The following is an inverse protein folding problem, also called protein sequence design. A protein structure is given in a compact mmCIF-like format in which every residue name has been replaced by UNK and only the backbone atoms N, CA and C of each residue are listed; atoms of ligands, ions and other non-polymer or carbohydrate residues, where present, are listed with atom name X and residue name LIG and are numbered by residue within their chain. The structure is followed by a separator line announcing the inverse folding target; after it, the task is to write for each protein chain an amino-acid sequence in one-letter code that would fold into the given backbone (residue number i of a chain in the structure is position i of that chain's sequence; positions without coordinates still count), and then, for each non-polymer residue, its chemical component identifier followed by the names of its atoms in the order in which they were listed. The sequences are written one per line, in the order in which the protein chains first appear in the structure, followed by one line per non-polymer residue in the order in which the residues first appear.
data_IF_497626254197
#
_entry.id   IF_497626254197
#
_cell.length_a   1.000
_cell.length_b   1.000
_cell.length_c   1.000
_cell.angle_alpha   90.00
_cell.angle_beta   90.00
_cell.angle_gamma   90.00
#
_symmetry.space_group_name_H-M   'P 1'
#
loop_
_entity.id
_entity.type
_entity.pdbx_description
1 polymer ?
#
# COMPACT_ATOMS: atom_id res chain seq x y z
N UNK A 1 7.36 28.28 41.77
CA UNK A 1 7.12 28.25 40.08
C UNK A 1 6.65 27.25 39.65
N UNK A 2 6.03 26.14 40.16
CA UNK A 2 5.45 24.70 39.75
C UNK A 2 4.17 24.93 38.85
N UNK A 3 3.50 25.59 39.31
CA UNK A 3 2.08 25.73 39.30
C UNK A 3 1.82 25.74 37.94
N UNK A 4 2.68 26.88 37.21
CA UNK A 4 2.66 27.42 35.84
C UNK A 4 3.41 26.20 34.76
N UNK A 5 4.32 25.08 35.52
CA UNK A 5 4.70 24.23 34.29
C UNK A 5 3.73 22.86 34.82
N UNK A 6 2.73 22.86 35.47
CA UNK A 6 1.52 21.76 35.52
C UNK A 6 0.49 22.30 34.64
N UNK A 7 0.49 23.36 34.48
CA UNK A 7 -0.71 24.33 33.78
C UNK A 7 -0.08 23.68 32.13
N UNK A 8 0.77 24.01 31.85
CA UNK A 8 1.46 23.68 30.71
C UNK A 8 1.39 22.40 29.80
N UNK A 9 1.74 20.74 31.18
CA UNK A 9 1.73 19.77 30.91
C UNK A 9 0.25 19.20 30.82
N UNK A 10 -0.74 20.24 31.18
CA UNK A 10 -2.20 19.44 31.18
C UNK A 10 -2.54 20.13 29.88
N UNK A 11 -2.44 21.30 29.12
CA UNK A 11 -2.17 21.52 27.86
C UNK A 11 -2.09 20.84 26.72
N UNK A 12 -0.57 20.50 27.13
CA UNK A 12 0.11 19.68 26.01
C UNK A 12 -0.47 18.06 26.02
N UNK A 13 -0.88 17.41 27.17
CA UNK A 13 -1.26 16.38 27.20
C UNK A 13 -2.91 16.70 26.60
N UNK A 14 -3.61 17.36 26.38
CA UNK A 14 -5.24 17.73 26.35
C UNK A 14 -4.69 17.72 24.53
N UNK A 15 -4.07 18.24 24.19
CA UNK A 15 -3.71 18.56 22.99
C UNK A 15 -3.60 17.01 22.20
N UNK A 16 -2.65 16.31 22.67
CA UNK A 16 -1.65 14.87 22.32
C UNK A 16 -3.33 14.33 22.54
N UNK A 17 -3.90 14.12 23.59
CA UNK A 17 -5.21 13.68 23.38
C UNK A 17 -6.53 13.70 22.36
N UNK A 18 -6.74 14.77 22.13
CA UNK A 18 -7.48 15.55 21.02
C UNK A 18 -7.03 14.56 19.77
N UNK A 19 -5.50 15.13 19.20
CA UNK A 19 -5.34 14.61 18.11
C UNK A 19 -5.56 13.50 18.03
N UNK A 20 -5.00 12.47 19.43
CA UNK A 20 -5.36 10.87 18.89
C UNK A 20 -6.60 10.44 18.92
N UNK A 21 -7.70 11.12 19.27
CA UNK A 21 -9.10 11.17 19.03
C UNK A 21 -9.58 11.47 17.53
N UNK A 22 -8.70 12.12 17.16
CA UNK A 22 -9.06 12.95 15.55
C UNK A 22 -8.09 11.79 15.11
N UNK A 23 -7.14 11.20 15.39
CA UNK A 23 -6.40 10.34 14.31
C UNK A 23 -7.07 8.86 14.32
N UNK A 24 -7.51 8.55 15.84
CA UNK A 24 -8.87 6.86 15.52
C UNK A 24 -10.05 7.42 14.91
N UNK A 25 -10.83 8.94 14.78
CA UNK A 25 -11.91 8.97 13.64
C UNK A 25 -11.60 8.62 12.75
N UNK A 26 -10.55 9.15 12.31
CA UNK A 26 -9.99 9.02 10.54
C UNK A 26 -9.98 7.24 10.52
N UNK A 27 -9.04 6.95 11.25
CA UNK A 27 -8.59 5.30 11.17
C UNK A 27 -9.67 4.65 10.92
N UNK A 28 -10.58 5.11 11.88
CA UNK A 28 -12.38 4.83 11.52
C UNK A 28 -13.21 4.81 10.21
N UNK A 29 -13.09 6.07 10.19
CA UNK A 29 -13.71 6.78 8.67
C UNK A 29 -13.51 5.88 7.49
N UNK A 30 -11.89 5.61 7.53
CA UNK A 30 -10.96 5.09 6.28
C UNK A 30 -11.71 3.63 6.09
N UNK A 31 -11.70 2.97 7.11
CA UNK A 31 -12.08 1.23 7.00
C UNK A 31 -13.76 1.17 6.69
N UNK A 32 -14.48 2.15 6.91
CA UNK A 32 -16.22 1.77 5.97
C UNK A 32 -16.25 2.79 5.09
N UNK A 33 -15.03 2.91 3.98
CA UNK A 33 -15.37 3.55 2.82
C UNK A 33 -15.00 2.41 1.97
N UNK A 34 -15.54 1.33 2.00
CA UNK A 34 -14.98 0.29 1.14
C UNK A 34 -15.63 0.34 -0.39
N UNK A 35 -15.79 1.41 -0.99
CA UNK A 35 -16.32 1.28 -2.48
C UNK A 35 -14.83 2.32 -3.05
N UNK A 36 -14.35 1.75 -3.97
CA UNK A 36 -13.85 2.19 -5.24
C UNK A 36 -14.52 3.26 -6.23
N UNK A 37 -13.58 4.28 -6.55
CA UNK A 37 -13.54 5.13 -7.98
C UNK A 37 -12.77 5.73 -7.64
N UNK A 38 -11.21 5.75 -9.04
CA UNK A 38 -11.12 6.24 -9.36
C UNK A 38 -10.34 7.71 -8.87
N UNK A 39 -9.04 7.92 -8.90
CA UNK A 39 -8.00 8.93 -9.25
C UNK A 39 -8.40 10.04 -8.63
N UNK A 40 -7.56 9.87 -7.47
CA UNK A 40 -6.95 11.65 -7.07
C UNK A 40 -6.30 10.74 -5.50
N UNK A 41 -4.68 10.94 -5.75
CA UNK A 41 -3.68 11.21 -5.02
C UNK A 41 -4.18 11.70 -3.15
N UNK A 42 -4.86 10.18 -2.85
CA UNK A 42 -5.00 10.40 -1.20
C UNK A 42 -4.03 8.94 -0.97
N UNK A 43 -3.60 9.19 0.08
CA UNK A 43 -2.09 8.49 0.49
C UNK A 43 -3.24 6.91 1.23
N UNK A 44 -3.63 6.18 0.06
CA UNK A 44 -3.86 4.34 0.33
C UNK A 44 -2.54 3.74 0.85
N UNK A 45 -1.68 3.87 1.94
CA UNK A 45 -0.96 3.08 2.42
C UNK A 45 -1.50 1.96 2.47
N UNK A 46 -2.32 1.47 2.26
CA UNK A 46 -3.02 0.12 3.25
C UNK A 46 -4.29 -0.62 1.84
N UNK A 47 -4.18 0.07 1.00
CA UNK A 47 -5.06 -0.67 0.05
C UNK A 47 -4.70 -1.88 -0.54
N UNK A 48 -5.44 -3.22 -0.77
CA UNK A 48 -5.06 -3.89 -1.91
C UNK A 48 -4.56 -3.54 -3.46
N UNK A 49 -3.37 -4.25 -3.50
CA UNK A 49 -2.66 -4.14 -5.07
C UNK A 49 -1.81 -4.85 -5.30
N UNK A 50 -2.03 -5.23 -6.83
CA UNK A 50 -1.43 -6.16 -7.74
C UNK A 50 -0.04 -5.67 -8.22
N UNK A 51 1.20 -6.56 -8.06
CA UNK A 51 2.27 -6.10 -8.26
C UNK A 51 2.82 -7.26 -9.49
N UNK A 52 3.22 -7.09 -10.96
CA UNK A 52 3.16 -7.80 -11.73
C UNK A 52 5.14 -7.90 -11.82
N UNK A 53 5.25 -8.77 -11.80
CA UNK A 53 7.06 -9.00 -12.15
C UNK A 53 7.56 -9.78 -13.28
N UNK A 54 8.13 -9.08 -14.19
CA UNK A 54 8.56 -9.59 -15.35
C UNK A 54 9.79 -10.27 -15.21
N UNK A 55 10.89 -11.14 -15.13
CA UNK A 55 12.12 -11.93 -15.15
C UNK A 55 12.13 -11.13 -17.06
N UNK A 56 13.26 -10.67 -17.61
CA UNK A 56 13.78 -10.99 -18.42
C UNK A 56 14.85 -11.62 -18.99
N UNK A 57 14.84 -12.29 -19.66
CA UNK A 57 16.07 -13.25 -20.30
C UNK A 57 17.03 -12.01 -21.18
N UNK A 58 17.52 -11.17 -20.67
CA UNK A 58 18.98 -10.15 -21.24
C UNK A 58 20.07 -10.63 -21.38
N UNK A 59 20.65 -10.90 -22.08
CA UNK A 59 22.36 -10.07 -22.58
C UNK A 59 22.63 -9.07 -23.16
N UNK A 60 23.21 -7.96 -22.40
CA UNK A 60 23.46 -7.27 -22.42
C UNK A 60 23.88 -6.68 -24.30
N UNK A 61 23.25 -5.38 -24.79
CA UNK A 61 23.56 -4.47 -25.40
C UNK A 61 23.07 -3.24 -25.96
N UNK A 62 21.17 -3.96 -26.25
CA UNK A 62 20.43 -3.24 -26.78
C UNK A 62 18.77 -2.60 -26.15
N UNK A 63 18.98 -1.04 -25.62
CA UNK A 63 18.11 -0.46 -24.89
C UNK A 63 16.53 -0.65 -25.71
N UNK A 64 16.30 -1.50 -26.85
CA UNK A 64 14.96 -1.73 -27.15
C UNK A 64 14.57 -3.53 -27.03
N UNK A 65 14.39 -3.45 -25.86
CA UNK A 65 13.69 -4.89 -25.22
C UNK A 65 12.43 -5.64 -26.14
N UNK A 66 13.01 -6.42 -27.30
CA UNK A 66 12.07 -7.38 -28.42
C UNK A 66 12.01 -8.63 -27.71
N UNK A 67 12.45 -9.00 -25.96
CA UNK A 67 12.81 -10.34 -25.73
C UNK A 67 11.14 -10.73 -25.28
N UNK A 68 11.24 -12.07 -24.98
CA UNK A 68 10.28 -12.97 -24.34
C UNK A 68 10.74 -12.88 -22.78
N UNK A 69 9.57 -12.49 -21.76
CA UNK A 69 9.40 -12.80 -20.06
C UNK A 69 9.86 -14.24 -20.33
N UNK A 70 11.32 -14.89 -19.41
CA UNK A 70 11.02 -16.06 -19.20
C UNK A 70 10.26 -16.31 -17.57
N UNK A 71 10.11 -14.91 -17.09
CA UNK A 71 9.36 -15.56 -15.52
C UNK A 71 8.49 -14.34 -15.28
N UNK A 72 7.03 -14.75 -15.15
CA UNK A 72 5.78 -14.02 -15.08
C UNK A 72 5.33 -13.77 -13.77
N UNK A 73 5.48 -13.52 -12.88
CA UNK A 73 4.63 -13.87 -11.25
C UNK A 73 3.99 -12.38 -11.15
N UNK A 74 2.77 -12.70 -10.59
CA UNK A 74 1.79 -11.67 -10.05
C UNK A 74 1.93 -12.32 -8.52
N UNK A 75 1.83 -10.84 -7.59
CA UNK A 75 1.92 -10.78 -6.14
C UNK A 75 0.91 -9.65 -5.83
N UNK A 76 -0.40 -10.28 -5.19
CA UNK A 76 -1.48 -9.78 -4.89
C UNK A 76 -1.10 -9.38 -3.01
N UNK A 77 -0.62 -7.87 -2.81
CA UNK A 77 -0.74 -7.30 -1.80
C UNK A 77 -2.55 -7.57 -0.98
N UNK A 78 -2.84 -7.78 -0.36
CA UNK A 78 -4.37 -7.84 0.40
C UNK A 78 -4.47 -6.81 1.45
N UNK A 79 -5.90 -6.76 1.76
CA UNK A 79 -6.12 -5.74 2.69
C UNK A 79 -5.51 -5.91 4.36
N UNK A 80 -5.15 -5.31 5.23
CA UNK A 80 -4.66 -5.43 6.48
C UNK A 80 -5.71 -6.76 7.49
N UNK A 81 -5.48 -7.74 7.54
CA UNK A 81 -5.71 -8.93 7.95
C UNK A 81 -6.57 -10.07 6.99
N UNK A 82 -5.98 -9.89 6.05
CA UNK A 82 -6.86 -10.86 4.51
C UNK A 82 -4.99 -11.45 4.31
N UNK A 83 -4.75 -12.70 3.07
CA UNK A 83 -4.10 -13.03 2.77
C UNK A 83 -3.48 -13.05 1.91
N UNK A 84 -2.43 -12.19 1.52
CA UNK A 84 -1.21 -12.12 1.03
C UNK A 84 -1.14 -13.42 -0.56
N UNK A 85 -1.03 -12.92 -1.59
CA UNK A 85 -1.07 -14.30 -2.52
C UNK A 85 0.05 -14.21 -3.69
N UNK A 86 1.09 -14.88 -4.11
CA UNK A 86 1.74 -15.30 -4.95
C UNK A 86 1.45 -16.00 -6.30
N UNK A 87 1.53 -15.88 -7.39
CA UNK A 87 0.87 -16.19 -8.56
C UNK A 87 2.10 -16.43 -9.34
N UNK A 88 2.81 -17.65 -9.73
CA UNK A 88 3.26 -17.87 -11.05
C UNK A 88 3.04 -18.40 -12.09
N UNK A 89 3.17 -17.29 -12.88
CA UNK A 89 2.84 -18.39 -14.13
C UNK A 89 3.94 -18.47 -15.30
N UNK A 90 3.73 -20.02 -15.34
CA UNK A 90 4.56 -20.88 -16.29
C UNK A 90 4.53 -20.02 -17.90
N UNK A 91 6.07 -19.93 -18.00
CA UNK A 91 6.22 -19.21 -19.06
C UNK A 91 5.59 -20.07 -20.55
N UNK A 92 5.33 -21.25 -20.94
CA UNK A 92 4.39 -21.87 -21.64
C UNK A 92 2.52 -22.28 -21.04
N UNK A 93 2.10 -20.97 -20.78
CA UNK A 93 0.76 -21.04 -20.39
C UNK A 93 0.27 -20.94 -21.93
N UNK A 94 -0.78 -21.81 -22.40
CA UNK A 94 -1.59 -21.08 -23.16
C UNK A 94 -2.86 -20.12 -23.21
N UNK A 95 -2.56 -19.04 -23.37
CA UNK A 95 -3.70 -17.84 -23.59
C UNK A 95 -4.13 -17.40 -24.65
N UNK A 96 -4.91 -16.44 -24.98
CA UNK A 96 -5.13 -15.86 -26.06
C UNK A 96 -4.67 -14.68 -25.73
N UNK A 97 -3.85 -14.03 -26.94
CA UNK A 97 -3.46 -12.57 -27.18
C UNK A 97 -4.27 -11.72 -27.54
#
# INVERSE_FOLDING_TARGET
MNRARGCFITIVSLFVLISLIFLCVYFMDANSSGKEEGSTGSLSLFASRDLLFLGLDEREDSNDFIGRTDTIIVFHISNPGEKDSLISIPRDTRVNL
#
